data_IF_718952442376
#
_entry.id   IF_718952442376
#
_cell.length_a   1.000
_cell.length_b   1.000
_cell.length_c   1.000
_cell.angle_alpha   90.00
_cell.angle_beta   90.00
_cell.angle_gamma   90.00
#
_symmetry.space_group_name_H-M   'P 1'
#
loop_
_entity.id
_entity.type
_entity.pdbx_description
1 polymer ?
#
# COMPACT_ATOMS: atom_id res chain seq x y z
N UNK A 1 7.53 -13.36 -22.71
CA UNK A 1 8.48 -12.24 -23.35
C UNK A 1 9.34 -13.95 -24.38
N UNK A 2 9.98 -13.94 -25.43
CA UNK A 2 10.63 -14.51 -26.59
C UNK A 2 12.15 -14.68 -26.18
N UNK A 3 12.68 -15.51 -26.64
CA UNK A 3 14.39 -15.75 -26.32
C UNK A 3 15.47 -14.52 -27.09
N UNK A 4 16.22 -14.36 -26.44
CA UNK A 4 16.52 -12.81 -26.29
C UNK A 4 16.98 -11.87 -25.99
N UNK A 5 16.30 -12.01 -24.91
CA UNK A 5 16.17 -10.65 -24.25
C UNK A 5 16.79 -10.16 -23.07
N UNK A 6 17.51 -9.78 -23.07
CA UNK A 6 18.52 -9.32 -21.71
C UNK A 6 18.00 -8.67 -21.00
N UNK A 7 17.74 -9.11 -19.35
CA UNK A 7 17.13 -7.91 -18.47
C UNK A 7 17.96 -7.84 -17.39
N UNK A 8 18.09 -6.68 -17.23
CA UNK A 8 19.16 -5.87 -15.93
C UNK A 8 17.80 -5.17 -15.15
N UNK A 9 18.79 -5.82 -13.59
CA UNK A 9 17.61 -5.38 -12.57
C UNK A 9 17.96 -3.81 -12.02
N UNK A 10 17.54 -2.91 -12.00
CA UNK A 10 17.58 -1.77 -12.16
C UNK A 10 17.95 -1.20 -10.48
N UNK A 11 16.88 -1.82 -9.90
CA UNK A 11 16.40 -1.46 -8.13
C UNK A 11 15.56 -2.53 -7.63
N UNK A 12 15.33 -3.20 -6.26
CA UNK A 12 14.36 -3.85 -5.59
C UNK A 12 13.44 -3.33 -5.28
N UNK A 13 12.39 -3.25 -6.09
CA UNK A 13 10.76 -2.64 -5.63
C UNK A 13 10.91 -2.72 -4.31
N UNK A 14 10.72 -1.84 -3.11
CA UNK A 14 10.34 -1.98 -1.84
C UNK A 14 8.91 -1.57 -1.94
N UNK A 15 7.50 -2.07 -1.24
CA UNK A 15 6.39 -1.69 -1.27
C UNK A 15 6.12 -1.46 0.69
N UNK A 16 5.37 -0.66 0.57
CA UNK A 16 5.17 0.12 1.99
C UNK A 16 3.68 0.01 1.89
N UNK A 17 2.84 -0.03 2.53
CA UNK A 17 1.58 0.36 3.52
C UNK A 17 1.20 1.88 3.76
N UNK A 18 1.16 2.08 3.32
CA UNK A 18 0.47 4.05 3.80
C UNK A 18 -1.02 4.23 4.38
N UNK A 19 -1.39 5.33 5.30
CA UNK A 19 -2.37 5.52 5.56
C UNK A 19 -2.20 7.36 6.08
N UNK A 20 -3.07 7.90 6.23
CA UNK A 20 -3.12 9.45 6.94
C UNK A 20 -2.95 9.28 8.15
N UNK A 21 -2.08 10.02 9.11
CA UNK A 21 -2.30 9.93 10.40
C UNK A 21 -3.23 9.69 11.39
N UNK A 22 -4.51 10.82 11.07
CA UNK A 22 -5.61 10.27 11.42
C UNK A 22 -6.19 9.28 11.54
N UNK A 23 -5.93 8.04 10.63
CA UNK A 23 -6.46 6.49 10.89
C UNK A 23 -5.69 5.80 11.70
N UNK A 24 -4.45 6.73 12.44
CA UNK A 24 -3.66 5.38 13.50
C UNK A 24 -4.31 5.92 15.07
N UNK A 25 -4.42 4.67 15.73
CA UNK A 25 -4.67 4.85 17.52
C UNK A 25 -4.37 5.83 17.83
N UNK A 26 -4.58 6.46 18.75
CA UNK A 26 -3.83 7.60 19.71
C UNK A 26 -3.04 6.78 20.23
N UNK A 27 -1.64 7.55 20.06
CA UNK A 27 -0.05 7.39 20.04
C UNK A 27 -0.12 6.21 19.40
N UNK A 28 -0.18 5.73 18.50
CA UNK A 28 0.28 4.64 17.88
C UNK A 28 1.16 5.06 16.94
N UNK A 29 2.16 4.52 15.93
CA UNK A 29 3.09 4.99 14.70
C UNK A 29 2.67 4.16 13.80
N UNK A 30 2.03 3.07 13.89
CA UNK A 30 1.84 2.08 12.65
C UNK A 30 0.55 1.48 13.43
N UNK A 31 -0.41 1.24 12.25
CA UNK A 31 -1.10 -0.04 12.31
C UNK A 31 -0.78 -1.45 12.38
N UNK A 32 -1.45 -1.89 13.22
CA UNK A 32 -1.11 -3.95 13.86
C UNK A 32 -1.16 -4.34 12.48
N UNK A 33 -0.63 -5.17 12.61
CA UNK A 33 -0.69 -5.61 10.77
C UNK A 33 -2.05 -6.88 11.00
N UNK A 34 -2.43 -7.25 12.16
CA UNK A 34 -3.72 -8.09 12.35
C UNK A 34 -4.82 -7.34 12.04
N UNK A 35 -4.90 -6.07 12.19
CA UNK A 35 -6.10 -4.68 11.65
C UNK A 35 -5.85 -4.32 10.44
N UNK A 36 -4.68 -4.52 9.60
CA UNK A 36 -4.97 -4.03 8.67
C UNK A 36 -5.76 -4.56 7.25
N UNK A 37 -6.32 -5.42 7.81
CA UNK A 37 -7.10 -6.50 6.61
C UNK A 37 -8.65 -6.06 7.54
N UNK A 38 -9.12 -5.07 8.75
CA UNK A 38 -10.17 -4.26 8.83
C UNK A 38 -10.50 -3.26 8.76
N UNK A 39 -9.63 -2.28 7.94
CA UNK A 39 -9.59 -1.06 7.40
C UNK A 39 -9.88 -1.51 5.63
N UNK A 40 -10.56 -0.03 5.00
CA UNK A 40 -10.41 -0.25 3.68
C UNK A 40 -8.63 -0.31 2.78
N UNK A 41 -8.98 -1.31 2.09
CA UNK A 41 -7.80 -0.93 1.37
C UNK A 41 -8.56 -0.41 0.10
N UNK A 42 -6.67 0.07 0.07
CA UNK A 42 -7.15 1.00 -1.67
C UNK A 42 -6.03 0.14 -2.58
N UNK A 43 -6.93 -0.32 -3.59
CA UNK A 43 -6.23 -1.31 -4.45
C UNK A 43 -5.71 -0.14 -6.03
N UNK A 44 -4.73 -0.16 -6.34
CA UNK A 44 -4.29 0.28 -7.63
C UNK A 44 -4.66 -0.84 -8.90
N UNK A 45 -3.99 -0.80 -10.08
CA UNK A 45 -3.51 -0.99 -11.61
C UNK A 45 -3.18 -2.17 -11.01
N UNK A 46 -2.08 -2.40 -10.23
CA UNK A 46 -0.72 -3.42 -9.70
C UNK A 46 -1.41 -4.41 -9.06
N UNK A 47 -2.22 -4.12 -8.13
CA UNK A 47 -3.28 -4.97 -7.25
C UNK A 47 -2.35 -5.54 -6.19
N UNK A 48 -1.77 -5.12 -5.61
CA UNK A 48 -0.37 -6.25 -4.46
C UNK A 48 -0.82 -6.12 -3.30
N UNK A 49 -2.21 -6.43 -3.15
CA UNK A 49 -2.68 -6.23 -2.14
C UNK A 49 -2.68 -8.14 -1.40
N UNK A 50 -3.00 -9.05 -2.09
CA UNK A 50 -3.15 -10.45 -1.97
C UNK A 50 -1.66 -10.37 -1.37
N UNK A 51 -0.58 -10.62 -2.52
CA UNK A 51 0.87 -10.43 -2.73
C UNK A 51 1.28 -10.65 -1.00
N UNK A 52 1.42 -8.82 -0.88
CA UNK A 52 2.05 -8.54 0.45
C UNK A 52 0.95 -8.86 1.72
N UNK A 53 -0.50 -9.08 1.56
CA UNK A 53 -0.80 -9.66 2.62
C UNK A 53 -0.22 -11.20 2.66
N UNK A 54 0.37 -12.01 2.18
CA UNK A 54 0.67 -13.40 2.18
C UNK A 54 2.56 -13.27 2.73
N UNK A 55 3.17 -12.63 2.10
CA UNK A 55 4.54 -12.60 1.90
C UNK A 55 4.75 -11.44 2.88
N UNK A 56 4.27 -10.61 3.02
CA UNK A 56 5.02 -9.16 4.28
C UNK A 56 4.09 -9.56 5.25
N UNK A 57 2.58 -10.04 5.53
CA UNK A 57 2.04 -10.08 6.54
C UNK A 57 1.57 -11.55 7.50
N UNK A 58 1.72 -12.33 6.40
CA UNK A 58 1.77 -14.12 6.33
C UNK A 58 0.28 -14.10 6.54
N UNK A 59 -0.43 -13.24 6.11
CA UNK A 59 -1.88 -13.43 6.27
C UNK A 59 -2.84 -13.55 4.76
N UNK A 60 -3.88 -14.82 5.21
CA UNK A 60 -4.30 -14.28 3.70
C UNK A 60 -5.37 -13.03 3.82
N UNK A 61 -5.80 -12.73 2.40
CA UNK A 61 -7.03 -11.67 2.01
C UNK A 61 -7.66 -11.97 2.64
N UNK A 62 -9.09 -11.65 3.17
CA UNK A 62 -10.33 -12.03 3.82
C UNK A 62 -10.74 -12.12 2.66
N UNK A 63 -11.86 -13.27 1.86
CA UNK A 63 -12.98 -12.49 0.91
C UNK A 63 -14.29 -11.09 1.31
N UNK A 64 -14.17 -11.02 2.81
CA UNK A 64 -15.21 -9.58 3.04
C UNK A 64 -14.09 -8.51 3.39
N UNK A 65 -12.79 -8.54 2.79
CA UNK A 65 -12.19 -7.37 3.38
C UNK A 65 -12.90 -6.29 2.54
N UNK A 66 -12.77 -5.19 2.79
CA UNK A 66 -13.09 -3.62 2.58
C UNK A 66 -12.20 -3.21 1.27
N UNK A 67 -12.82 -3.18 -0.07
CA UNK A 67 -12.32 -2.90 -1.04
C UNK A 67 -12.06 -1.53 -1.81
N UNK A 68 -11.33 -0.77 -2.35
CA UNK A 68 -11.74 0.54 -3.23
C UNK A 68 -10.63 0.43 -4.40
N UNK A 69 -11.10 0.56 -5.30
CA UNK A 69 -10.22 0.50 -6.76
C UNK A 69 -9.65 1.93 -7.47
N UNK A 70 -8.60 1.88 -7.51
CA UNK A 70 -8.35 3.24 -8.30
C UNK A 70 -7.53 2.74 -9.58
N UNK A 71 -7.74 3.08 -11.07
CA UNK A 71 -6.32 2.93 -11.73
C UNK A 71 -5.16 3.10 -12.15
N UNK A 72 -4.58 3.84 -10.68
CA UNK A 72 -3.43 4.15 -10.83
C UNK A 72 -3.01 4.91 -9.26
N UNK A 73 -1.59 4.60 -9.08
CA UNK A 73 -0.92 4.34 -7.72
C UNK A 73 -1.37 5.79 -6.62
N UNK A 74 -0.71 6.62 -7.66
CA UNK A 74 -0.90 8.25 -7.12
C UNK A 74 -2.33 8.49 -6.44
N UNK A 75 -3.57 8.08 -7.26
CA UNK A 75 -4.93 7.97 -6.60
C UNK A 75 -5.17 7.51 -5.53
N UNK A 76 -4.54 6.21 -5.21
CA UNK A 76 -4.94 5.63 -3.95
C UNK A 76 -4.08 6.06 -2.81
N UNK A 77 -2.86 6.95 -3.05
CA UNK A 77 -2.21 7.53 -1.71
C UNK A 77 -2.85 8.96 -2.01
N UNK A 78 -3.69 9.66 -2.58
CA UNK A 78 -3.98 10.84 -2.32
C UNK A 78 -5.19 9.87 -1.81
N UNK A 79 -5.83 9.26 -2.13
CA UNK A 79 -6.95 8.78 -1.04
C UNK A 79 -6.91 8.14 0.26
N UNK A 80 -5.26 7.74 0.50
CA UNK A 80 -4.99 7.28 2.03
C UNK A 80 -4.39 8.85 2.31
N UNK A 81 -4.23 9.81 1.62
CA UNK A 81 -3.88 10.91 2.29
C UNK A 81 -5.10 11.59 2.97
N UNK A 82 -5.74 11.57 2.12
CA UNK A 82 -7.81 12.03 2.94
C UNK A 82 -7.96 10.89 3.51
N UNK A 83 -7.36 10.19 3.79
CA UNK A 83 -8.41 9.00 5.64
C UNK A 83 -8.71 7.88 4.88
N UNK A 84 -9.25 7.82 3.26
CA UNK A 84 -10.09 6.93 2.61
C UNK A 84 -9.86 5.39 3.01
N UNK A 85 -8.56 5.42 3.64
CA UNK A 85 -8.43 4.26 3.63
C UNK A 85 -6.45 3.62 3.58
N UNK A 86 -6.06 2.45 3.73
CA UNK A 86 -4.71 2.37 3.45
C UNK A 86 -4.25 1.91 2.21
N UNK A 87 -3.15 2.48 1.34
CA UNK A 87 -2.92 2.41 0.09
C UNK A 87 -1.25 1.58 0.02
N UNK A 88 -1.31 0.84 -1.01
CA UNK A 88 0.00 -0.03 -0.86
C UNK A 88 0.78 1.11 -1.89
N UNK A 89 2.38 1.31 -1.54
CA UNK A 89 2.94 2.55 -2.47
C UNK A 89 4.19 1.66 -2.74
N UNK A 90 5.09 2.11 -3.56
CA UNK A 90 6.83 2.10 -3.70
C UNK A 90 7.10 2.71 -2.92
N UNK A 91 8.59 3.14 -1.75
CA UNK A 91 9.20 3.27 -0.62
C UNK A 91 9.32 4.99 -1.48
N UNK A 92 10.08 5.24 -2.57
CA UNK A 92 9.94 6.73 -3.26
C UNK A 92 9.20 7.33 -3.45
N UNK A 93 7.71 6.72 -3.96
CA UNK A 93 6.17 7.64 -3.96
C UNK A 93 6.07 7.48 -2.49
N UNK A 94 6.26 7.23 -1.57
CA UNK A 94 5.70 7.37 -0.13
C UNK A 94 6.51 8.42 0.23
N UNK A 95 8.26 8.59 0.17
CA UNK A 95 8.95 9.46 0.91
C UNK A 95 8.28 10.83 0.11
N UNK A 96 8.18 10.69 -1.13
CA UNK A 96 7.66 11.69 -1.96
C UNK A 96 6.46 12.47 -0.92
N UNK A 97 5.40 11.66 -0.99
CA UNK A 97 4.08 12.50 -0.31
C UNK A 97 4.81 12.69 0.93
N UNK A 98 5.31 11.60 2.08
CA UNK A 98 5.73 12.10 3.15
C UNK A 98 6.46 13.61 3.84
N UNK A 99 7.09 13.57 3.09
CA UNK A 99 7.96 14.88 2.67
C UNK A 99 6.64 16.44 3.00
N UNK A 100 5.50 15.80 2.44
CA UNK A 100 3.89 16.86 2.74
C UNK A 100 3.42 16.87 3.69
N UNK A 101 3.95 15.97 5.01
CA UNK A 101 3.66 15.77 6.42
C UNK A 101 1.75 15.18 6.29
N UNK A 102 1.79 14.27 4.58
CA UNK A 102 0.81 13.41 4.36
C UNK A 102 -0.13 12.63 5.18
N UNK A 103 1.24 11.23 5.08
CA UNK A 103 0.82 10.24 5.71
C UNK A 103 2.01 9.82 6.81
N UNK A 104 1.24 8.48 7.27
CA UNK A 104 2.61 7.64 8.37
C UNK A 104 3.11 6.22 7.33
#
# INVERSE_FOLDING_TARGET
FGPGLVVDLLFPQQVIAVCSPGLLPPGACAIATAEIQHHMLLHDAHNLWPEFMEKVLGLKMATEAKRMRFNQTALAIDAAIAGQGIALASRPAARSAATRKRLA
#
